data_IF_116223146920
#
_entry.id   IF_116223146920
#
_cell.length_a   1.000
_cell.length_b   1.000
_cell.length_c   1.000
_cell.angle_alpha   90.00
_cell.angle_beta   90.00
_cell.angle_gamma   90.00
#
_symmetry.space_group_name_H-M   'P 1'
#
loop_
_entity.id
_entity.type
_entity.pdbx_description
1 polymer ?
#
# COMPACT_ATOMS: atom_id res chain seq x y z
N UNK A 1 5.93 17.53 1.40
CA UNK A 1 6.91 18.49 0.89
C UNK A 1 8.03 18.07 2.42
N UNK A 2 7.64 19.17 3.00
CA UNK A 2 8.58 19.33 4.15
C UNK A 2 9.06 18.66 4.76
N UNK A 3 8.48 17.35 5.01
CA UNK A 3 9.22 16.17 5.85
C UNK A 3 10.57 15.75 5.38
N UNK A 4 10.09 15.66 3.70
CA UNK A 4 11.75 15.42 2.78
C UNK A 4 12.55 16.25 2.53
N UNK A 5 11.91 17.63 2.79
CA UNK A 5 13.27 18.70 2.56
C UNK A 5 13.71 18.50 4.47
N UNK A 6 13.17 18.20 5.59
CA UNK A 6 13.60 17.79 6.78
C UNK A 6 14.65 16.88 6.48
N UNK A 7 14.45 15.64 6.34
CA UNK A 7 15.05 14.27 6.10
C UNK A 7 16.44 15.12 5.30
N UNK A 8 16.27 15.35 4.16
CA UNK A 8 17.19 15.57 3.08
C UNK A 8 18.52 16.71 3.97
N UNK A 9 17.97 17.96 4.34
CA UNK A 9 19.06 18.70 5.42
C UNK A 9 19.25 17.84 6.66
N UNK A 10 19.19 16.86 7.36
CA UNK A 10 19.63 16.34 8.38
C UNK A 10 20.57 15.20 7.42
N UNK A 11 20.24 14.58 6.53
CA UNK A 11 21.21 13.73 5.95
C UNK A 11 21.97 14.70 5.20
N UNK A 12 22.75 15.22 5.38
CA UNK A 12 24.21 15.85 4.81
C UNK A 12 23.46 16.13 3.20
N UNK A 13 22.02 16.51 2.95
CA UNK A 13 21.73 16.99 1.71
C UNK A 13 21.56 15.67 0.52
N UNK A 14 21.78 14.53 0.66
CA UNK A 14 21.24 13.73 -0.02
C UNK A 14 19.58 13.00 0.36
N UNK A 15 19.23 13.28 -1.37
CA UNK A 15 17.88 12.43 -1.06
C UNK A 15 17.41 11.38 -0.51
N UNK A 16 16.22 11.56 0.00
CA UNK A 16 15.81 9.58 1.16
C UNK A 16 15.39 9.31 -0.27
N UNK A 17 15.24 7.69 0.35
CA UNK A 17 14.23 7.37 -0.43
C UNK A 17 12.81 6.71 0.45
N UNK A 18 11.94 6.85 -0.51
CA UNK A 18 10.50 6.76 0.59
C UNK A 18 10.15 5.13 -0.06
N UNK A 19 9.76 4.96 1.42
CA UNK A 19 9.07 3.44 1.27
C UNK A 19 7.03 3.89 2.07
N UNK A 20 6.22 2.63 1.23
CA UNK A 20 4.92 3.30 1.76
C UNK A 20 4.68 1.66 1.54
N UNK A 21 3.67 1.52 2.14
CA UNK A 21 2.61 0.28 2.34
C UNK A 21 0.95 0.33 2.08
N UNK A 22 0.84 -0.21 1.67
CA UNK A 22 -0.65 -0.41 1.20
C UNK A 22 -0.62 1.07 0.61
N UNK A 23 -2.15 1.42 1.26
CA UNK A 23 -2.66 3.07 0.51
C UNK A 23 -1.34 4.02 0.72
N UNK A 24 -0.26 3.73 1.59
CA UNK A 24 0.82 4.96 2.07
C UNK A 24 1.71 4.59 0.35
N UNK A 25 1.87 3.25 0.11
CA UNK A 25 2.33 2.90 -1.14
C UNK A 25 2.03 3.87 -2.41
N UNK A 26 0.54 3.34 -2.10
CA UNK A 26 -0.08 4.27 -3.42
C UNK A 26 0.43 6.03 -3.62
N UNK A 27 0.31 6.47 -2.56
CA UNK A 27 0.27 7.95 -2.00
C UNK A 27 1.58 8.31 -2.40
N UNK A 28 2.41 7.29 -1.94
CA UNK A 28 4.11 7.92 -2.11
C UNK A 28 4.26 7.95 -3.64
N UNK A 29 3.53 6.66 -4.17
CA UNK A 29 3.99 6.39 -5.81
C UNK A 29 3.26 7.95 -6.63
N UNK A 30 2.54 8.36 -6.15
CA UNK A 30 1.93 9.36 -6.57
C UNK A 30 3.10 10.76 -6.26
N UNK A 31 3.46 10.57 -4.99
CA UNK A 31 4.35 11.51 -4.92
C UNK A 31 5.39 11.30 -5.32
N UNK A 32 5.80 10.86 -5.99
CA UNK A 32 7.22 10.16 -6.75
C UNK A 32 7.01 10.62 -8.08
N UNK A 33 5.82 10.34 -8.62
CA UNK A 33 5.37 10.99 -10.23
C UNK A 33 5.48 12.56 -10.04
N UNK A 34 4.93 13.16 -8.93
CA UNK A 34 4.40 15.17 -8.96
C UNK A 34 6.20 15.63 -8.78
N UNK A 35 6.87 14.63 -7.87
CA UNK A 35 8.54 15.46 -7.19
C UNK A 35 9.47 14.19 -7.69
N UNK A 36 9.75 13.78 -8.96
CA UNK A 36 10.47 12.71 -9.13
C UNK A 36 12.11 13.14 -8.54
N UNK A 37 12.56 14.08 -8.32
CA UNK A 37 13.60 14.96 -7.88
C UNK A 37 14.12 14.59 -6.68
N UNK A 38 12.84 14.84 -5.94
CA UNK A 38 13.06 14.72 -4.41
C UNK A 38 12.91 13.55 -3.65
N UNK A 39 12.97 12.28 -4.27
CA UNK A 39 13.76 11.22 -3.72
C UNK A 39 14.14 10.37 -4.68
N UNK A 40 15.26 9.32 -4.17
CA UNK A 40 16.50 8.90 -4.62
C UNK A 40 15.50 7.54 -5.05
N UNK A 41 14.57 6.92 -4.27
CA UNK A 41 14.09 5.67 -5.18
C UNK A 41 13.15 5.47 -3.87
N UNK A 42 12.05 4.70 -4.54
CA UNK A 42 11.00 4.37 -3.81
C UNK A 42 10.42 2.82 -3.99
N UNK A 43 10.15 2.81 -2.48
CA UNK A 43 10.08 0.98 -2.10
C UNK A 43 8.42 0.89 -1.91
N UNK A 44 8.00 0.23 -2.64
CA UNK A 44 6.45 -0.36 -2.90
C UNK A 44 5.83 -1.55 -2.17
N UNK A 45 4.94 -1.67 -1.00
CA UNK A 45 4.98 -2.81 -0.19
C UNK A 45 3.77 -2.78 0.21
N UNK A 46 2.99 -4.09 -0.94
CA UNK A 46 1.56 -4.23 -1.11
C UNK A 46 0.65 -3.43 -1.51
N UNK A 47 1.59 -2.45 -1.95
CA UNK A 47 0.51 -0.81 -2.65
C UNK A 47 -0.49 -1.03 -3.75
N UNK A 48 -1.53 -1.09 -3.62
CA UNK A 48 -2.63 -1.15 -5.17
C UNK A 48 -2.44 0.38 -5.68
N UNK A 49 -1.82 -0.16 -6.97
CA UNK A 49 -2.15 1.43 -8.30
C UNK A 49 -2.48 1.03 -9.12
N UNK A 50 -3.43 -0.15 -9.53
CA UNK A 50 -4.54 -0.04 -10.99
C UNK A 50 -5.44 -0.48 -9.83
N UNK A 51 -6.93 0.37 -9.95
CA UNK A 51 -8.27 -0.39 -9.74
C UNK A 51 -9.42 -0.77 -10.18
N UNK A 52 -8.85 -1.24 -11.59
CA UNK A 52 -9.97 -1.86 -12.45
C UNK A 52 -10.52 -3.18 -11.90
N UNK A 53 -11.91 -2.82 -12.22
CA UNK A 53 -12.91 -3.58 -12.06
C UNK A 53 -12.51 -5.52 -12.01
N UNK A 54 -12.75 -6.38 -10.80
CA UNK A 54 -12.61 -7.49 -11.23
C UNK A 54 -11.17 -7.91 -10.90
N UNK A 55 -10.08 -6.68 -10.71
CA UNK A 55 -8.72 -6.92 -9.88
C UNK A 55 -8.26 -7.25 -8.69
N UNK A 56 -9.19 -6.70 -7.79
CA UNK A 56 -9.65 -6.96 -6.31
C UNK A 56 -10.75 -7.05 -6.10
N UNK A 57 -11.28 -8.42 -5.72
CA UNK A 57 -12.32 -8.06 -5.41
C UNK A 57 -12.73 -7.91 -3.81
N UNK A 58 -11.82 -7.18 -3.16
CA UNK A 58 -11.89 -6.33 -1.47
C UNK A 58 -11.93 -5.09 -2.31
N UNK A 59 -11.62 -4.44 -3.18
CA UNK A 59 -11.87 -3.05 -3.89
C UNK A 59 -13.10 -2.94 -4.36
N UNK A 60 -13.58 -4.31 -5.08
CA UNK A 60 -14.67 -4.06 -5.68
C UNK A 60 -16.27 -4.48 -4.58
N UNK A 61 -15.70 -4.84 -3.82
CA UNK A 61 -16.56 -5.16 -2.64
C UNK A 61 -16.97 -3.91 -1.80
N UNK A 62 -15.90 -3.13 -1.45
CA UNK A 62 -15.37 -1.81 -0.80
C UNK A 62 -16.09 -0.54 -1.24
N UNK A 63 -16.36 -0.57 -2.69
CA UNK A 63 -16.93 0.14 -3.35
C UNK A 63 -18.27 0.68 -3.76
N UNK A 64 -18.50 -0.66 -4.03
CA UNK A 64 -20.56 -1.34 -3.35
C UNK A 64 -21.05 -1.01 -2.19
N UNK A 65 -20.08 -1.06 -1.12
CA UNK A 65 -20.59 0.00 0.66
C UNK A 65 -20.60 1.31 0.78
N UNK A 66 -19.63 1.98 -0.12
CA UNK A 66 -19.61 3.32 -0.46
C UNK A 66 -20.55 4.12 -0.62
N UNK A 67 -21.01 5.05 -0.27
CA UNK A 67 -22.10 6.05 -0.79
C UNK A 67 -21.60 6.43 -1.81
N UNK A 68 -22.70 6.65 -3.13
CA UNK A 68 -22.15 7.50 -4.36
C UNK A 68 -21.70 9.39 -3.96
N UNK A 69 -22.02 9.93 -2.66
CA UNK A 69 -21.15 10.88 -2.03
C UNK A 69 -20.67 10.84 -0.50
N UNK A 70 -19.39 11.11 -0.81
CA UNK A 70 -18.75 11.09 0.54
C UNK A 70 -18.57 12.78 0.81
N UNK A 71 -19.60 12.69 1.97
CA UNK A 71 -18.84 14.21 2.46
C UNK A 71 -17.54 14.67 2.54
N UNK A 72 -17.30 15.95 1.67
CA UNK A 72 -15.83 16.45 1.71
C UNK A 72 -15.68 17.34 3.21
N UNK A 73 -16.31 17.51 3.93
CA UNK A 73 -16.16 18.65 5.05
C UNK A 73 -15.84 17.99 6.21
N UNK A 74 -16.85 16.92 6.53
CA UNK A 74 -16.80 15.78 7.61
C UNK A 74 -15.87 14.90 8.03
N UNK A 75 -14.71 14.46 9.06
CA UNK A 75 -13.88 13.81 9.58
C UNK A 75 -15.00 12.05 8.77
N UNK A 76 -13.86 11.24 7.91
CA UNK A 76 -14.27 9.85 8.00
C UNK A 76 -14.12 9.36 9.04
N UNK A 77 -14.51 8.57 10.25
CA UNK A 77 -13.94 7.88 10.66
C UNK A 77 -13.55 7.06 10.60
N UNK A 78 -11.87 6.61 11.50
CA UNK A 78 -11.26 5.34 11.06
C UNK A 78 -12.07 4.02 10.93
N UNK A 79 -12.57 3.73 12.31
CA UNK A 79 -13.74 2.89 12.85
C UNK A 79 -14.87 2.07 11.53
N UNK A 80 -15.07 3.10 11.04
CA UNK A 80 -15.88 3.12 9.45
C UNK A 80 -15.27 2.78 8.63
N UNK A 81 -14.06 2.96 8.96
CA UNK A 81 -13.43 2.11 7.30
C UNK A 81 -12.96 0.76 7.71
N UNK A 82 -12.62 0.62 9.10
CA UNK A 82 -12.26 -0.96 9.38
C UNK A 82 -13.69 -1.73 9.52
N UNK A 83 -14.82 -1.30 9.97
CA UNK A 83 -16.05 -2.22 9.43
C UNK A 83 -16.19 -2.11 8.17
N UNK A 84 -16.07 -1.32 7.25
CA UNK A 84 -16.16 -1.57 5.63
C UNK A 84 -15.43 -2.44 5.27
N UNK A 85 -14.58 -2.28 5.72
CA UNK A 85 -13.26 -3.09 4.84
C UNK A 85 -13.57 -4.92 5.35
N UNK A 86 -13.77 -4.95 6.70
CA UNK A 86 -14.18 -6.44 7.45
C UNK A 86 -15.71 -6.98 6.24
N UNK A 87 -16.65 -5.94 5.91
CA UNK A 87 -17.63 -5.75 5.75
C UNK A 87 -17.43 -6.33 3.88
N UNK A 88 -16.48 -5.64 3.26
CA UNK A 88 -16.06 -6.15 2.20
C UNK A 88 -14.94 -7.07 2.06
N UNK A 89 -14.19 -7.88 2.93
CA UNK A 89 -13.77 -9.32 2.96
C UNK A 89 -13.93 -9.50 4.28
N UNK A 90 -15.22 -10.35 4.75
CA UNK A 90 -15.04 -11.03 5.97
C UNK A 90 -13.95 -12.32 6.19
N UNK A 91 -13.28 -12.28 4.91
CA UNK A 91 -12.65 -13.55 4.78
C UNK A 91 -11.44 -13.56 5.46
N UNK A 92 -10.42 -12.42 4.78
CA UNK A 92 -9.89 -11.76 5.17
C UNK A 92 -9.43 -10.79 6.54
N UNK A 93 -10.41 -10.00 6.45
CA UNK A 93 -10.15 -9.72 8.12
C UNK A 93 -10.89 -10.02 9.32
N UNK A 94 -11.49 -11.22 9.06
CA UNK A 94 -12.35 -11.91 10.53
C UNK A 94 -11.55 -13.06 10.55
N UNK A 95 -12.23 -14.00 9.30
CA UNK A 95 -11.85 -15.54 9.39
C UNK A 95 -10.53 -15.62 9.74
N UNK A 96 -9.71 -14.94 8.24
CA UNK A 96 -8.37 -15.62 8.35
C UNK A 96 -7.71 -14.82 9.87
N UNK A 97 -7.91 -13.94 10.53
CA UNK A 97 -7.64 -13.57 11.40
C UNK A 97 -7.56 -14.46 12.93
N UNK A 98 -9.18 -15.26 12.87
CA UNK A 98 -9.49 -16.36 14.09
C UNK A 98 -8.80 -17.63 13.71
N UNK A 99 -8.62 -18.32 12.30
CA UNK A 99 -7.80 -18.65 12.10
C UNK A 99 -6.50 -19.05 12.80
N UNK A 100 -5.76 -17.78 12.20
CA UNK A 100 -4.25 -17.62 12.58
C UNK A 100 -3.78 -17.59 13.68
N UNK A 101 -5.16 -16.95 14.53
CA UNK A 101 -4.88 -16.99 16.17
C UNK A 101 -4.93 -18.56 16.94
N UNK A 102 -5.67 -19.33 16.72
CA UNK A 102 -5.89 -20.72 16.55
C UNK A 102 -4.61 -21.21 16.43
N UNK A 103 -3.93 -21.02 15.50
CA UNK A 103 -3.02 -21.82 14.56
C UNK A 103 -1.39 -20.91 15.65
N UNK A 104 -1.25 -20.06 16.17
CA UNK A 104 -0.77 -19.34 16.91
C UNK A 104 -0.64 -20.01 18.56
N UNK A 105 -1.79 -20.75 18.93
CA UNK A 105 -1.32 -20.71 20.46
C UNK A 105 -0.23 -21.84 20.68
N UNK A 106 0.27 -22.63 19.66
CA UNK A 106 1.19 -23.38 19.73
C UNK A 106 2.94 -22.65 19.70
N UNK A 107 2.72 -21.39 19.39
CA UNK A 107 3.92 -20.50 18.67
C UNK A 107 3.86 -19.40 19.41
N UNK A 108 4.29 -19.14 20.65
CA UNK A 108 4.67 -17.81 21.68
C UNK A 108 5.08 -16.71 20.92
N UNK A 109 5.49 -16.62 19.65
CA UNK A 109 6.71 -15.62 19.34
C UNK A 109 5.50 -15.56 18.17
N UNK A 110 4.44 -16.26 17.14
CA UNK A 110 3.80 -16.11 16.49
C UNK A 110 2.33 -15.34 17.45
N UNK A 111 2.00 -15.69 18.17
CA UNK A 111 1.06 -15.27 19.06
C UNK A 111 1.51 -13.79 19.86
N UNK A 112 2.23 -13.27 20.01
CA UNK A 112 3.05 -12.03 19.77
C UNK A 112 2.70 -11.37 18.90
N UNK A 113 2.94 -11.24 17.80
CA UNK A 113 2.91 -11.12 16.41
C UNK A 113 1.25 -11.27 16.07
N UNK A 114 0.69 -12.04 16.56
CA UNK A 114 -0.83 -11.71 16.00
C UNK A 114 -1.44 -10.53 17.41
N UNK A 115 -1.21 -10.59 18.52
CA UNK A 115 -1.48 -9.96 19.62
C UNK A 115 -1.09 -8.12 19.13
N UNK A 116 0.04 -7.90 18.94
CA UNK A 116 0.81 -6.70 18.10
C UNK A 116 -0.48 -5.62 17.40
N UNK A 117 -0.22 -7.05 15.87
CA UNK A 117 -1.23 -6.96 15.09
C UNK A 117 -2.86 -6.02 15.10
N UNK A 118 -3.26 -6.80 16.49
CA UNK A 118 -4.19 -6.90 16.91
C UNK A 118 -4.49 -5.45 17.77
N UNK A 119 -3.72 -4.90 18.68
CA UNK A 119 -3.61 -3.44 18.85
C UNK A 119 -3.47 -2.46 17.97
N UNK A 120 -2.57 -2.58 16.87
CA UNK A 120 -2.45 -1.69 15.90
C UNK A 120 -3.20 -1.36 15.13
N UNK A 121 -4.30 -2.88 14.52
CA UNK A 121 -5.47 -2.56 13.81
C UNK A 121 -6.54 -1.67 14.80
N UNK A 122 -6.54 -2.06 16.07
CA UNK A 122 -7.53 -0.81 16.95
C UNK A 122 -7.27 0.75 16.73
N UNK A 123 -5.73 1.42 16.27
CA UNK A 123 -5.45 2.68 16.88
C UNK A 123 -5.60 2.77 15.10
N UNK A 124 -7.14 3.75 14.85
CA UNK A 124 -8.02 4.02 14.03
C UNK A 124 -7.72 5.17 14.45
N UNK A 125 -7.19 6.66 12.80
CA UNK A 125 -7.25 7.61 12.92
C UNK A 125 -8.51 8.08 12.01
N UNK A 126 -8.83 9.29 12.47
CA UNK A 126 -10.14 9.88 11.67
C UNK A 126 -9.18 10.54 10.12
N UNK A 127 -9.87 10.26 9.07
CA UNK A 127 -9.57 10.72 7.65
C UNK A 127 -9.99 11.98 7.42
N UNK A 128 -9.42 13.02 6.67
CA UNK A 128 -9.88 14.13 5.85
C UNK A 128 -11.60 13.69 5.05
N UNK A 129 -12.26 14.26 5.16
CA UNK A 129 -13.45 13.97 3.75
C UNK A 129 -13.24 13.75 2.81
N UNK A 130 -12.58 14.99 2.74
CA UNK A 130 -12.08 15.46 1.20
C UNK A 130 -11.15 14.41 0.94
N UNK A 131 -10.35 13.60 1.12
CA UNK A 131 -8.98 12.97 1.25
C UNK A 131 -9.45 11.02 0.89
N UNK A 132 -10.79 11.51 1.88
CA UNK A 132 -11.43 9.94 1.71
C UNK A 132 -12.19 9.99 0.34
N UNK A 133 -12.80 10.87 0.07
CA UNK A 133 -13.74 11.37 -1.31
C UNK A 133 -12.66 10.83 -2.52
N UNK A 134 -11.53 11.68 -2.90
CA UNK A 134 -10.25 11.79 -3.44
C UNK A 134 -9.92 10.29 -3.82
N UNK A 135 -9.66 9.68 -2.46
CA UNK A 135 -9.42 8.09 -2.91
C UNK A 135 -10.39 7.15 -3.65
N UNK A 136 -11.43 7.26 -2.89
CA UNK A 136 -12.55 6.75 -3.13
C UNK A 136 -13.08 6.59 -4.83
N UNK A 137 -13.16 7.83 -5.06
CA UNK A 137 -13.57 8.45 -6.54
C UNK A 137 -12.53 8.52 -7.52
N UNK A 138 -11.37 9.17 -7.40
CA UNK A 138 -10.79 8.96 -8.34
C UNK A 138 -9.25 8.13 -8.26
N UNK A 139 -9.33 6.97 -6.79
CA UNK A 139 -8.39 6.36 -7.70
C UNK A 139 -9.15 4.96 -7.69
N UNK A 140 -10.45 5.25 -6.72
CA UNK A 140 -10.85 3.23 -6.83
C UNK A 140 -11.64 3.24 -7.67
N UNK A 141 -12.29 4.26 -8.10
CA UNK A 141 -13.32 4.07 -9.09
C UNK A 141 -12.79 4.16 -10.02
N UNK A 142 -12.40 5.55 -10.47
CA UNK A 142 -12.09 6.07 -11.20
C UNK A 142 -10.66 5.96 -12.53
N UNK A 143 -9.63 5.32 -11.37
CA UNK A 143 -8.25 4.50 -11.33
C UNK A 143 -7.37 5.35 -11.91
N UNK A 144 -7.76 6.92 -11.98
CA UNK A 144 -7.27 7.70 -12.50
C UNK A 144 -5.58 8.45 -12.19
N UNK A 145 -4.89 7.66 -11.67
CA UNK A 145 -3.53 7.30 -11.56
C UNK A 145 -2.94 6.53 -12.45
N UNK A 146 -3.51 5.13 -13.07
CA UNK A 146 -3.05 4.14 -14.10
C UNK A 146 -3.67 4.91 -15.42
N UNK A 147 -4.94 5.63 -15.62
CA UNK A 147 -5.46 6.08 -16.30
C UNK A 147 -4.79 7.26 -17.18
N UNK A 148 -3.74 7.49 -16.65
CA UNK A 148 -3.07 8.78 -16.73
C UNK A 148 -4.04 10.59 -16.59
N UNK A 149 -4.97 10.07 -15.47
CA UNK A 149 -6.38 11.13 -15.79
C UNK A 149 -5.86 12.11 -14.54
N UNK A 150 -5.14 12.10 -13.11
CA UNK A 150 -5.03 12.36 -12.56
C UNK A 150 -4.53 13.65 -12.46
N UNK A 151 -4.98 14.66 -11.37
CA UNK A 151 -4.02 15.95 -11.67
C UNK A 151 -4.43 16.38 -10.40
N UNK A 152 -2.65 15.96 -10.40
CA UNK A 152 -2.21 16.58 -8.97
C UNK A 152 -1.35 18.11 -8.84
N UNK A 153 -1.97 19.04 -8.20
CA UNK A 153 -1.21 20.59 -8.18
C UNK A 153 -1.24 20.91 -9.62
N UNK A 154 -2.31 20.99 -10.47
CA UNK A 154 -2.20 21.31 -11.65
C UNK A 154 -0.96 20.70 -12.55
N UNK A 155 -0.39 19.28 -12.42
CA UNK A 155 0.48 18.36 -12.98
C UNK A 155 -0.88 16.86 -13.18
N UNK A 156 -0.47 16.94 -14.43
CA UNK A 156 -1.30 15.44 -14.94
C UNK A 156 0.11 14.85 -14.90
N UNK A 157 -0.69 13.16 -13.97
CA UNK A 157 0.28 12.33 -13.55
C UNK A 157 -0.15 10.67 -13.96
N UNK A 158 0.71 9.99 -14.01
CA UNK A 158 0.52 8.56 -14.54
C UNK A 158 1.70 7.63 -14.67
N UNK A 159 1.40 6.37 -14.82
CA UNK A 159 2.96 5.34 -14.54
C UNK A 159 4.01 5.86 -15.38
N UNK A 160 4.00 6.25 -16.24
CA UNK A 160 5.12 6.88 -16.72
C UNK A 160 5.66 8.40 -16.51
N UNK A 161 4.78 8.81 -15.76
CA UNK A 161 5.17 10.22 -15.01
C UNK A 161 6.05 9.71 -13.56
N UNK A 162 5.86 8.67 -12.99
CA UNK A 162 6.95 7.85 -12.42
C UNK A 162 8.21 7.70 -12.60
N UNK A 163 9.41 8.85 -12.69
CA UNK A 163 10.56 8.31 -13.26
C UNK A 163 11.54 8.25 -12.55
N UNK A 164 11.38 8.06 -10.76
CA UNK A 164 12.07 7.64 -9.81
C UNK A 164 12.28 6.21 -9.74
N UNK A 165 13.28 5.87 -9.63
CA UNK A 165 13.85 3.98 -9.71
C UNK A 165 12.80 3.75 -8.40
N UNK A 166 12.15 2.45 -8.98
CA UNK A 166 10.90 1.77 -7.86
C UNK A 166 10.94 0.09 -7.83
N UNK A 167 10.97 0.11 -6.51
CA UNK A 167 10.95 -1.17 -5.92
C UNK A 167 9.68 -1.73 -5.41
N UNK A 168 8.66 -2.60 -6.59
CA UNK A 168 7.69 -3.15 -5.86
C UNK A 168 7.55 -4.29 -5.60
N UNK A 169 7.32 -4.48 -4.19
CA UNK A 169 6.85 -6.13 -3.57
C UNK A 169 5.85 -6.20 -3.36
N UNK A 170 5.47 -7.31 -3.66
CA UNK A 170 4.02 -8.24 -4.58
C UNK A 170 3.87 -9.43 -3.42
N UNK A 171 3.11 -9.59 -2.48
CA UNK A 171 2.19 -10.72 -1.97
C UNK A 171 1.54 -11.47 -2.53
N UNK A 172 1.66 -12.31 -3.10
CA UNK A 172 0.69 -13.55 -4.15
C UNK A 172 -0.43 -13.88 -3.43
N UNK A 173 -0.25 -14.47 -2.02
CA UNK A 173 -1.80 -14.28 -1.38
C UNK A 173 -2.03 -13.23 -0.28
N UNK A 174 -2.17 -12.00 -1.26
CA UNK A 174 -2.56 -11.04 0.16
C UNK A 174 -4.30 -10.58 -1.38
N UNK A 175 -5.03 -10.72 -0.32
CA UNK A 175 -6.48 -10.50 -1.20
C UNK A 175 -6.39 -8.45 -1.19
N UNK A 176 -6.30 -8.11 -0.46
CA UNK A 176 -6.58 -6.61 -0.71
C UNK A 176 -5.62 -5.27 -1.88
N UNK A 177 -4.53 -6.34 -2.06
CA UNK A 177 -3.20 -5.71 -2.70
C UNK A 177 -2.99 -6.72 -3.65
N UNK A 178 -4.33 -7.44 -4.14
CA UNK A 178 -3.35 -8.52 -5.28
C UNK A 178 -2.52 -8.31 -6.31
N UNK A 179 -1.68 -9.22 -6.55
CA UNK A 179 -0.60 -9.10 -7.92
C UNK A 179 -1.12 -8.18 -9.00
N UNK A 180 -2.64 -8.38 -9.50
CA UNK A 180 -3.13 -7.71 -10.71
C UNK A 180 -3.54 -6.09 -10.55
N UNK A 181 -3.18 -5.93 -9.05
CA UNK A 181 -3.36 -4.02 -8.85
C UNK A 181 -1.93 -3.51 -8.86
N UNK A 182 -1.05 -4.35 -8.78
CA UNK A 182 0.24 -4.14 -8.74
C UNK A 182 1.19 -3.85 -10.21
N UNK A 183 0.89 -5.28 -10.95
CA UNK A 183 1.87 -5.27 -12.26
C UNK A 183 1.35 -4.68 -13.34
N UNK A 184 0.20 -4.58 -13.66
CA UNK A 184 -0.15 -3.58 -14.79
C UNK A 184 0.29 -1.96 -15.06
N UNK A 185 0.45 -1.12 -13.72
CA UNK A 185 1.14 -0.31 -13.20
C UNK A 185 2.17 -0.01 -13.21
N UNK A 186 3.19 -1.61 -12.99
CA UNK A 186 4.62 -1.20 -12.67
C UNK A 186 5.25 -1.86 -14.30
N UNK A 187 4.12 -2.68 -15.56
CA UNK A 187 4.29 -2.57 -16.93
C UNK A 187 4.38 -1.87 -17.15
N UNK A 188 3.58 -0.37 -16.99
CA UNK A 188 3.17 1.12 -17.62
C UNK A 188 4.29 2.11 -17.63
N UNK A 189 5.36 1.40 -16.59
CA UNK A 189 6.71 2.53 -16.47
C UNK A 189 7.29 2.55 -17.36
N UNK A 190 8.02 3.81 -17.39
CA UNK A 190 9.09 4.00 -18.15
C UNK A 190 9.72 2.69 -17.70
N UNK A 191 10.49 1.95 -19.03
CA UNK A 191 11.37 0.87 -18.89
C UNK A 191 12.82 0.94 -17.75
N UNK A 192 13.26 -0.21 -17.00
CA UNK A 192 14.52 -0.27 -15.63
C UNK A 192 13.91 0.63 -14.78
N UNK A 193 12.62 1.76 -15.06
CA UNK A 193 12.23 2.12 -13.72
C UNK A 193 11.52 1.29 -12.69
N UNK A 194 11.33 0.19 -12.77
CA UNK A 194 10.04 -0.59 -12.39
C UNK A 194 11.01 -1.88 -12.02
N UNK A 195 10.91 -2.63 -10.52
CA UNK A 195 11.37 -4.00 -10.34
C UNK A 195 10.41 -4.02 -9.88
N UNK A 196 9.85 -5.77 -9.74
CA UNK A 196 9.32 -6.40 -8.64
C UNK A 196 9.88 -7.58 -8.18
N UNK A 197 10.01 -7.25 -6.84
CA UNK A 197 10.02 -8.90 -6.10
C UNK A 197 8.48 -9.50 -5.61
N UNK A 198 8.41 -10.37 -5.91
CA UNK A 198 7.41 -11.76 -5.40
C UNK A 198 7.72 -12.24 -4.13
N UNK A 199 6.51 -12.38 -3.06
CA UNK A 199 6.49 -13.01 -1.86
C UNK A 199 5.50 -13.64 -1.73
N UNK A 200 5.73 -15.05 -1.57
CA UNK A 200 4.59 -15.74 -2.06
C UNK A 200 3.46 -15.89 -0.74
N UNK A 201 4.09 -15.23 0.19
CA UNK A 201 3.09 -15.00 1.77
C UNK A 201 3.36 -16.15 2.55
N UNK A 202 2.99 -16.17 3.54
CA UNK A 202 3.31 -16.87 4.78
C UNK A 202 1.80 -17.22 5.80
N UNK A 203 1.99 -18.75 6.19
CA UNK A 203 0.96 -19.05 7.41
C UNK A 203 1.43 -18.22 8.90
N UNK A 204 0.36 -17.62 10.03
CA UNK A 204 0.95 -16.93 10.79
C UNK A 204 0.99 -15.36 11.33
N UNK A 205 0.65 -14.95 9.83
CA UNK A 205 1.12 -13.45 9.38
C UNK A 205 -0.45 -12.74 10.28
N UNK A 206 -1.00 -13.33 10.95
CA UNK A 206 -2.59 -12.41 11.29
C UNK A 206 -3.58 -11.92 10.11
N UNK A 207 -2.59 -11.54 8.71
CA UNK A 207 -3.34 -10.96 7.52
C UNK A 207 -2.19 -10.89 6.59
N UNK A 208 -2.38 -11.71 5.74
CA UNK A 208 -2.13 -11.63 4.70
C UNK A 208 -1.20 -10.25 3.98
N UNK A 209 -2.23 -9.55 4.02
CA UNK A 209 -1.30 -7.89 3.50
C UNK A 209 -0.15 -7.37 4.52
N UNK A 210 -0.12 -7.17 5.39
CA UNK A 210 0.58 -7.31 6.17
C UNK A 210 2.05 -8.28 6.41
N UNK A 211 1.87 -9.11 5.75
CA UNK A 211 2.73 -10.32 5.50
C UNK A 211 4.50 -10.07 5.16
N UNK A 212 4.18 -8.89 4.25
CA UNK A 212 5.36 -8.26 3.95
C UNK A 212 6.24 -7.63 4.88
N UNK A 213 5.49 -6.96 6.05
CA UNK A 213 6.32 -6.21 7.34
C UNK A 213 6.64 -6.89 8.49
N UNK A 214 5.61 -8.21 8.74
CA UNK A 214 6.04 -8.42 9.74
C UNK A 214 6.44 -10.56 9.88
N UNK A 215 6.18 -10.84 8.62
CA UNK A 215 6.56 -12.20 8.18
C UNK A 215 7.68 -12.47 8.35
N UNK A 216 7.98 -14.12 9.11
CA UNK A 216 9.28 -14.21 9.06
C UNK A 216 9.91 -14.59 7.90
N UNK A 217 9.72 -14.94 7.09
CA UNK A 217 10.04 -15.61 5.51
C UNK A 217 10.08 -14.22 4.44
N UNK A 218 9.24 -13.02 4.87
CA UNK A 218 9.69 -12.01 4.23
C UNK A 218 11.04 -11.48 4.73
N UNK A 219 11.05 -11.40 6.11
CA UNK A 219 12.36 -10.99 6.83
C UNK A 219 13.49 -11.55 6.09
N UNK A 220 13.21 -12.73 6.13
CA UNK A 220 14.34 -13.56 6.01
C UNK A 220 14.60 -13.56 4.22
N UNK A 221 14.08 -13.35 3.49
CA UNK A 221 13.86 -13.46 2.05
C UNK A 221 13.44 -12.50 0.95
N UNK A 222 12.57 -11.94 1.79
CA UNK A 222 12.46 -10.34 0.82
C UNK A 222 13.04 -9.13 1.56
N UNK A 223 13.58 -9.00 2.79
CA UNK A 223 14.08 -7.70 3.10
C UNK A 223 15.71 -7.29 2.75
N UNK A 224 16.39 -8.48 2.58
CA UNK A 224 17.60 -8.86 1.86
C UNK A 224 17.50 -8.09 0.73
N UNK A 225 16.69 -9.01 -0.02
CA UNK A 225 17.32 -8.29 -1.79
C UNK A 225 16.29 -6.87 -1.69
N UNK A 226 15.23 -6.04 -0.58
CA UNK A 226 14.94 -4.75 -0.73
C UNK A 226 16.06 -3.74 -0.18
N UNK A 227 17.17 -4.47 0.81
CA UNK A 227 18.36 -3.59 1.14
C UNK A 227 19.45 -4.10 0.09
N UNK A 228 19.62 -4.93 -0.75
CA UNK A 228 20.14 -5.58 -1.68
C UNK A 228 20.13 -4.01 -2.88
N UNK A 229 18.51 -3.72 -3.39
CA UNK A 229 18.42 -2.79 -4.33
C UNK A 229 18.42 -1.17 -3.38
N UNK A 230 18.18 -1.07 -2.44
CA UNK A 230 19.02 0.31 -1.97
C UNK A 230 19.69 0.38 -2.01
N UNK A 231 21.25 -0.30 -1.99
CA UNK A 231 22.15 0.00 -1.75
C UNK A 231 22.88 -0.35 -3.72
N UNK A 232 22.56 -0.92 -4.45
CA UNK A 232 22.34 -0.65 -6.02
C UNK A 232 21.91 0.88 -6.84
N UNK A 233 20.97 1.21 -6.14
CA UNK A 233 20.64 2.58 -6.58
C UNK A 233 20.78 3.82 -5.72
N UNK A 234 22.90 3.82 -6.32
CA UNK A 234 23.52 4.86 -6.37
C UNK A 234 23.52 5.83 -7.45
#
# INVERSE_FOLDING_TARGET
MEGIATVSSTSRSLKPFLAGHSLGGTLAAIFGAVAPTSIRGLVLLGAPLCFQPKQSQFRDALISLVPSEVSDTNPFPGSLLSHMSAMASPLTFIWSRQINALASLTDHQTLEIHARVGRWALDEVALPGKLVHQIIDWLYRENRFYQGTLIVNAQQVSPSSLLTPTLAVVNMADDVAPPATVRPFADAMEPDKARVIEYPGEVGVSLQHLGILIGRKAHAHVWPQIMSWLNGVC
#
